data_IF_237425447610
#
_entry.id   IF_237425447610
#
_cell.length_a   1.000
_cell.length_b   1.000
_cell.length_c   1.000
_cell.angle_alpha   90.00
_cell.angle_beta   90.00
_cell.angle_gamma   90.00
#
_symmetry.space_group_name_H-M   'P 1'
#
loop_
_entity.id
_entity.type
_entity.pdbx_description
1 polymer ?
#
# COMPACT_ATOMS: atom_id res chain seq x y z
N UNK A 1 6.26 -18.34 -0.91
CA UNK A 1 7.17 -19.99 -1.47
C UNK A 1 8.78 -19.35 -2.09
N UNK A 2 9.67 -20.10 -1.66
CA UNK A 2 11.37 -19.54 -2.03
C UNK A 2 11.50 -19.43 -3.41
N UNK A 3 12.39 -18.66 -3.79
CA UNK A 3 12.69 -18.51 -5.33
C UNK A 3 13.70 -19.96 -4.97
N UNK A 4 13.44 -21.10 -6.21
CA UNK A 4 14.06 -22.49 -6.48
C UNK A 4 13.57 -23.26 -5.55
N UNK A 5 12.64 -23.48 -4.43
CA UNK A 5 12.16 -24.74 -3.72
C UNK A 5 10.85 -24.42 -3.74
N UNK A 6 10.41 -25.97 -3.21
CA UNK A 6 9.06 -25.54 -2.94
C UNK A 6 9.05 -25.17 -1.58
N UNK A 7 9.28 -24.65 -0.81
CA UNK A 7 9.91 -24.46 0.73
C UNK A 7 9.05 -23.40 1.22
N UNK A 8 8.54 -23.01 2.28
CA UNK A 8 7.57 -21.73 2.51
C UNK A 8 8.91 -21.07 3.22
N UNK A 9 8.59 -19.76 3.15
CA UNK A 9 9.38 -18.79 4.54
C UNK A 9 8.97 -18.90 5.84
N UNK A 10 9.23 -19.55 6.54
CA UNK A 10 8.94 -19.32 8.12
C UNK A 10 9.27 -18.27 8.85
N UNK A 11 10.21 -17.28 8.65
CA UNK A 11 10.92 -16.34 9.22
C UNK A 11 10.76 -15.29 9.04
N UNK A 12 10.38 -14.15 10.20
CA UNK A 12 9.63 -12.99 10.21
C UNK A 12 11.25 -12.38 9.74
N UNK A 13 11.02 -11.67 8.63
CA UNK A 13 11.80 -10.38 7.69
C UNK A 13 11.75 -8.91 8.62
N UNK A 14 11.12 -9.18 9.46
CA UNK A 14 11.72 -7.51 10.35
C UNK A 14 12.67 -7.79 10.96
N UNK A 15 13.74 -6.86 10.06
CA UNK A 15 15.00 -6.94 10.90
C UNK A 15 16.07 -7.88 10.25
N UNK A 16 15.83 -8.91 9.49
CA UNK A 16 16.74 -9.71 9.21
C UNK A 16 17.25 -9.51 7.29
N UNK A 17 18.80 -9.41 7.59
CA UNK A 17 19.66 -9.10 6.09
C UNK A 17 19.74 -9.95 5.62
N UNK A 18 19.61 -11.49 5.93
CA UNK A 18 20.10 -12.79 5.20
C UNK A 18 18.49 -12.88 4.32
N UNK A 19 17.50 -12.81 4.89
CA UNK A 19 16.09 -13.77 4.10
C UNK A 19 15.52 -12.26 2.98
N UNK A 20 16.48 -11.27 3.15
CA UNK A 20 16.07 -9.91 2.14
C UNK A 20 16.78 -10.68 0.90
N UNK A 21 17.91 -11.06 1.13
CA UNK A 21 18.56 -12.00 0.04
C UNK A 21 17.91 -13.07 -0.91
N UNK A 22 16.73 -14.35 -0.68
CA UNK A 22 16.06 -14.58 -1.13
C UNK A 22 14.83 -13.82 -2.00
N UNK A 23 14.52 -12.46 -1.92
CA UNK A 23 13.90 -12.33 -2.37
C UNK A 23 14.55 -10.54 -3.41
N UNK A 24 15.93 -10.63 -3.08
CA UNK A 24 16.42 -9.56 -3.49
C UNK A 24 16.09 -9.82 -5.34
N UNK A 25 16.03 -10.48 -6.29
CA UNK A 25 16.30 -10.59 -7.59
C UNK A 25 14.73 -10.47 -7.72
N UNK A 26 13.82 -10.63 -7.36
CA UNK A 26 12.25 -10.78 -7.82
C UNK A 26 11.95 -9.18 -7.60
N UNK A 27 12.53 -8.25 -6.31
CA UNK A 27 11.91 -7.36 -6.02
C UNK A 27 12.85 -6.26 -6.89
N UNK A 28 13.85 -6.10 -7.35
CA UNK A 28 15.09 -5.79 -8.19
C UNK A 28 14.17 -5.81 -9.35
N UNK A 29 13.37 -7.30 -10.20
CA UNK A 29 12.91 -6.65 -11.37
C UNK A 29 11.93 -6.11 -11.14
N UNK A 30 11.23 -5.73 -10.24
CA UNK A 30 9.75 -5.55 -10.25
C UNK A 30 10.26 -4.18 -10.34
N UNK A 31 10.93 -3.51 -9.49
CA UNK A 31 11.51 -2.31 -9.25
C UNK A 31 11.81 -1.63 -10.62
N UNK A 32 12.67 -2.27 -11.09
CA UNK A 32 13.91 -1.77 -12.97
C UNK A 32 12.22 -2.20 -13.92
N UNK A 33 11.20 -2.98 -13.34
CA UNK A 33 10.37 -2.44 -14.55
C UNK A 33 9.39 -2.13 -14.64
N UNK A 34 8.73 -1.44 -13.15
CA UNK A 34 7.94 0.13 -12.71
C UNK A 34 8.60 0.82 -13.26
N UNK A 35 9.55 1.08 -12.61
CA UNK A 35 10.32 2.24 -14.11
C UNK A 35 10.31 2.47 -15.29
N UNK A 36 10.57 1.27 -15.68
CA UNK A 36 10.40 0.88 -17.17
C UNK A 36 8.95 1.14 -17.56
N UNK A 37 7.86 1.09 -17.13
CA UNK A 37 6.24 0.84 -17.27
C UNK A 37 6.33 2.39 -16.65
N UNK A 38 6.59 3.24 -16.08
CA UNK A 38 6.31 4.46 -15.72
C UNK A 38 5.53 4.66 -14.10
N UNK A 39 5.66 3.38 -13.93
CA UNK A 39 4.47 3.79 -12.39
C UNK A 39 5.32 3.97 -11.78
N UNK A 40 4.73 4.45 -10.70
CA UNK A 40 5.17 5.84 -9.73
C UNK A 40 5.06 4.82 -8.44
N UNK A 41 6.31 3.71 -8.80
CA UNK A 41 6.47 2.97 -7.46
C UNK A 41 7.78 3.21 -6.68
N UNK A 42 8.19 3.31 -5.17
CA UNK A 42 8.98 3.32 -4.89
C UNK A 42 9.92 2.12 -4.27
N UNK A 43 11.04 1.33 -3.66
CA UNK A 43 11.31 1.10 -3.16
C UNK A 43 10.36 -0.15 -2.15
N UNK A 44 10.81 -1.77 -2.31
CA UNK A 44 9.80 -2.60 -1.53
C UNK A 44 10.48 -2.28 -0.21
N UNK A 45 9.89 -2.55 0.84
CA UNK A 45 9.94 -2.76 2.51
C UNK A 45 9.10 -4.26 2.93
N UNK A 46 10.26 -4.86 3.81
CA UNK A 46 9.81 -6.23 4.33
C UNK A 46 8.95 -5.48 5.85
N UNK A 47 7.67 -6.18 5.90
CA UNK A 47 6.72 -6.30 7.14
C UNK A 47 6.65 -7.66 7.84
N UNK A 48 5.50 -7.31 8.31
CA UNK A 48 5.06 -8.16 9.42
C UNK A 48 5.77 -9.56 10.06
N UNK A 49 5.24 -10.01 8.61
CA UNK A 49 4.90 -10.92 7.87
C UNK A 49 6.05 -12.02 7.36
N UNK A 50 6.43 -13.06 7.88
CA UNK A 50 7.08 -13.75 6.48
C UNK A 50 7.01 -13.78 4.72
N UNK A 51 7.91 -13.18 4.29
CA UNK A 51 7.50 -13.02 2.78
C UNK A 51 6.50 -11.82 2.69
N UNK A 52 5.77 -10.96 3.43
CA UNK A 52 5.29 -10.03 3.13
C UNK A 52 6.27 -9.08 2.68
N UNK A 53 5.71 -7.99 1.67
CA UNK A 53 6.33 -6.73 1.20
C UNK A 53 5.19 -5.95 0.96
N UNK A 54 5.99 -4.35 1.48
CA UNK A 54 5.35 -3.22 0.89
C UNK A 54 5.89 -2.52 -0.20
N UNK A 55 5.18 -2.19 -1.51
CA UNK A 55 5.77 -1.13 -2.36
C UNK A 55 4.10 0.16 -2.84
N UNK A 56 5.28 1.35 -2.05
CA UNK A 56 4.64 2.67 -2.20
C UNK A 56 4.39 3.02 -3.57
N UNK A 57 3.75 3.78 -3.65
CA UNK A 57 2.97 4.55 -5.21
C UNK A 57 3.15 6.08 -4.76
N UNK A 58 3.99 6.74 -5.55
CA UNK A 58 3.73 8.23 -5.34
C UNK A 58 1.88 8.78 -5.76
N UNK A 59 1.76 9.82 -4.88
CA UNK A 59 0.97 10.38 -4.71
C UNK A 59 0.86 11.33 -6.07
N UNK A 60 -0.63 11.29 -6.60
CA UNK A 60 -1.02 12.31 -7.90
C UNK A 60 -2.29 12.88 -7.06
N UNK A 61 -2.68 14.17 -8.37
CA UNK A 61 -4.23 15.19 -7.69
C UNK A 61 -5.08 14.43 -8.67
N UNK A 62 -4.53 13.34 -9.85
CA UNK A 62 -5.35 12.65 -10.60
C UNK A 62 -6.08 11.01 -9.92
N UNK A 63 -7.19 11.79 -9.35
CA UNK A 63 -7.83 9.99 -8.63
C UNK A 63 -7.58 8.85 -9.64
N UNK A 64 -7.98 8.99 -11.01
CA UNK A 64 -7.96 7.70 -12.16
C UNK A 64 -6.87 7.13 -12.32
N UNK A 65 -5.66 8.01 -12.77
CA UNK A 65 -4.00 8.09 -12.57
C UNK A 65 -4.21 6.93 -11.43
N UNK A 66 -3.63 7.33 -10.44
CA UNK A 66 -4.13 6.79 -9.22
C UNK A 66 -4.80 5.12 -8.83
N UNK A 67 -5.74 5.31 -9.54
CA UNK A 67 -6.29 4.05 -9.45
C UNK A 67 -5.74 3.16 -10.47
N UNK A 68 -5.34 3.64 -11.73
CA UNK A 68 -4.51 2.59 -12.63
C UNK A 68 -3.03 2.45 -12.47
N UNK A 69 -2.37 3.23 -11.53
CA UNK A 69 -1.71 2.99 -11.34
C UNK A 69 -1.31 1.87 -10.07
N UNK A 70 -2.19 1.52 -9.05
CA UNK A 70 -2.30 0.62 -8.39
C UNK A 70 -2.82 -1.01 -9.29
N UNK A 71 -3.74 -0.60 -10.34
CA UNK A 71 -3.84 -1.63 -10.65
C UNK A 71 -2.67 -2.19 -11.35
N UNK A 72 -1.86 -1.24 -12.28
CA UNK A 72 -0.56 -1.44 -12.86
C UNK A 72 0.55 -2.41 -11.82
N UNK A 73 0.51 -1.40 -10.56
CA UNK A 73 1.87 -2.43 -10.04
C UNK A 73 1.36 -3.47 -9.36
N UNK A 74 -0.36 -3.56 -9.12
CA UNK A 74 -0.48 -5.23 -8.90
C UNK A 74 -0.55 -6.39 -9.99
N UNK A 75 -0.47 -5.74 -11.11
CA UNK A 75 -0.43 -7.12 -12.15
C UNK A 75 0.97 -7.20 -12.22
N UNK A 76 1.90 -6.31 -12.51
CA UNK A 76 3.63 -6.01 -12.33
C UNK A 76 3.94 -7.01 -11.41
N UNK A 77 3.44 -6.85 -10.15
CA UNK A 77 4.26 -7.82 -8.89
C UNK A 77 3.76 -9.37 -9.35
N UNK A 78 2.37 -9.35 -9.52
CA UNK A 78 1.89 -11.24 -9.77
C UNK A 78 2.68 -11.61 -11.24
N UNK A 79 2.90 -11.12 -12.13
CA UNK A 79 3.83 -11.64 -13.48
C UNK A 79 5.27 -11.35 -13.47
N UNK A 80 5.98 -10.84 -12.25
CA UNK A 80 7.40 -11.34 -11.85
C UNK A 80 7.81 -11.76 -10.25
N UNK A 81 6.70 -12.34 -10.05
CA UNK A 81 6.17 -13.03 -9.07
C UNK A 81 6.70 -14.75 -9.83
N UNK A 82 5.25 -14.63 -10.79
CA UNK A 82 5.20 -15.93 -11.84
C UNK A 82 6.28 -16.18 -12.65
N UNK A 83 7.34 -15.43 -12.80
CA UNK A 83 8.44 -15.31 -13.94
C UNK A 83 9.17 -15.86 -13.22
N UNK A 84 9.68 -15.27 -11.74
CA UNK A 84 10.49 -16.00 -10.70
C UNK A 84 9.76 -17.76 -10.33
N UNK A 85 9.16 -18.15 -10.23
CA UNK A 85 8.54 -19.29 -10.01
C UNK A 85 7.96 -19.28 -8.42
N UNK A 86 7.27 -17.99 -8.38
CA UNK A 86 6.98 -17.74 -7.06
C UNK A 86 5.13 -17.13 -7.09
N UNK A 87 4.52 -17.09 -6.80
CA UNK A 87 3.25 -16.76 -5.96
C UNK A 87 3.02 -15.69 -5.35
N UNK A 88 2.40 -14.53 -5.78
CA UNK A 88 2.03 -13.32 -5.11
C UNK A 88 0.35 -13.01 -4.49
N UNK A 89 0.39 -13.28 -3.49
CA UNK A 89 -1.18 -12.86 -2.99
C UNK A 89 -1.29 -11.63 -2.42
N UNK A 90 -2.68 -11.09 -2.73
CA UNK A 90 -3.22 -9.88 -2.11
C UNK A 90 -4.56 -10.14 -1.43
N UNK A 91 -4.72 -11.04 -0.71
CA UNK A 91 -5.66 -11.26 0.06
C UNK A 91 -5.32 -11.18 1.59
N UNK A 92 -6.64 -10.45 2.12
CA UNK A 92 -6.81 -9.19 3.61
C UNK A 92 -5.97 -10.34 4.41
N UNK A 93 -5.89 -11.72 4.24
CA UNK A 93 -5.41 -12.92 5.58
C UNK A 93 -5.32 -14.07 4.44
N UNK A 94 -3.86 -14.19 4.34
CA UNK A 94 -3.70 -15.20 3.48
C UNK A 94 -3.17 -16.87 4.30
N UNK A 95 -2.82 -16.37 5.44
CA UNK A 95 -2.73 -17.47 7.16
C UNK A 95 -3.17 -16.95 7.60
N UNK A 96 -3.68 -18.06 8.90
CA UNK A 96 -4.84 -17.61 10.33
C UNK A 96 -3.72 -17.72 11.00
N UNK A 97 -2.69 -17.44 11.12
CA UNK A 97 -1.60 -17.23 12.20
C UNK A 97 -0.51 -16.41 12.17
N UNK A 98 -0.44 -15.99 10.85
CA UNK A 98 0.09 -14.53 10.50
C UNK A 98 -0.53 -13.31 10.09
N UNK A 99 -0.04 -11.80 10.10
CA UNK A 99 -0.12 -10.98 10.17
C UNK A 99 -1.44 -11.04 8.51
N UNK A 100 -2.35 -9.84 8.55
CA UNK A 100 -2.73 -9.67 7.30
C UNK A 100 -2.23 -8.87 6.63
N UNK A 101 -2.99 -8.94 5.27
CA UNK A 101 -2.62 -7.79 4.27
C UNK A 101 -3.57 -6.80 4.16
N UNK A 102 -2.94 -5.01 3.99
CA UNK A 102 -4.13 -4.12 4.21
C UNK A 102 -4.03 -3.32 2.72
N UNK A 103 -4.88 -2.91 2.58
CA UNK A 103 -4.43 -1.83 1.79
C UNK A 103 -4.88 -0.28 1.92
N UNK A 104 -3.78 0.18 2.35
CA UNK A 104 -4.04 2.06 2.70
C UNK A 104 -4.20 2.74 1.95
N UNK A 105 -5.14 3.83 2.15
CA UNK A 105 -5.25 4.64 0.63
C UNK A 105 -5.51 6.16 1.33
N UNK A 106 -4.24 6.88 1.65
CA UNK A 106 -3.90 8.45 1.80
C UNK A 106 -4.84 9.24 0.80
N UNK A 107 -5.27 10.23 1.37
CA UNK A 107 -6.39 11.12 0.21
C UNK A 107 -6.01 12.42 1.07
N UNK A 108 -6.10 13.36 0.32
CA UNK A 108 -6.19 14.40 0.79
C UNK A 108 -6.88 15.22 -0.55
N UNK A 109 -7.22 16.61 -0.37
CA UNK A 109 -8.72 17.18 -1.14
C UNK A 109 -8.38 18.63 -1.03
N UNK A 110 -7.95 19.43 -2.23
CA UNK A 110 -6.88 20.43 -2.67
C UNK A 110 -8.57 21.26 -2.81
N UNK A 111 -8.52 22.55 -2.40
CA UNK A 111 -9.37 23.38 -2.94
C UNK A 111 -8.29 23.83 -4.54
N UNK A 112 -9.49 24.87 -5.12
CA UNK A 112 -8.70 25.50 -6.58
C UNK A 112 -7.35 26.65 -6.57
N UNK A 113 -6.68 26.44 -5.37
CA UNK A 113 -5.58 27.49 -4.74
C UNK A 113 -4.63 25.93 -4.48
N UNK A 114 -4.75 25.03 -4.10
CA UNK A 114 -4.07 23.99 -4.39
C UNK A 114 -3.92 23.63 -2.64
N UNK A 115 -5.29 24.51 -2.07
CA UNK A 115 -4.56 24.71 -0.05
C UNK A 115 -5.85 22.69 0.26
N UNK A 116 -5.30 22.51 1.00
CA UNK A 116 -5.53 21.24 1.10
C UNK A 116 -6.65 21.36 2.47
N UNK A 117 -7.76 21.22 2.15
CA UNK A 117 -8.71 21.89 2.83
C UNK A 117 -9.32 20.41 4.25
N UNK A 118 -8.65 19.54 4.39
CA UNK A 118 -8.87 18.56 5.46
C UNK A 118 -7.97 18.64 6.89
N UNK A 119 -7.31 20.14 6.64
CA UNK A 119 -6.41 20.16 7.65
C UNK A 119 -6.86 22.07 7.53
N UNK A 120 -7.00 22.45 8.79
CA UNK A 120 -7.30 23.80 9.64
C UNK A 120 -6.08 24.92 9.48
N UNK A 121 -6.46 25.75 9.28
CA UNK A 121 -5.19 27.25 9.66
C UNK A 121 -3.94 26.58 10.76
N UNK A 122 -4.28 26.09 11.36
CA UNK A 122 -3.42 25.64 12.97
C UNK A 122 -2.88 24.34 12.61
N UNK A 123 -3.21 23.52 11.33
CA UNK A 123 -2.64 22.46 11.13
C UNK A 123 -3.22 21.06 11.62
N UNK A 124 -5.05 21.31 12.40
CA UNK A 124 -5.07 20.50 13.08
C UNK A 124 -6.48 20.21 12.43
N UNK A 125 -6.72 18.76 12.59
CA UNK A 125 -8.44 18.49 11.98
C UNK A 125 -9.51 19.44 11.37
N UNK A 126 -9.59 19.69 10.06
CA UNK A 126 -10.76 20.33 9.83
C UNK A 126 -12.04 19.89 9.80
N UNK A 127 -13.35 20.90 10.51
CA UNK A 127 -14.40 20.75 10.10
C UNK A 127 -14.65 19.49 9.20
N UNK A 128 -14.33 19.63 7.51
CA UNK A 128 -14.70 19.05 6.85
C UNK A 128 -14.10 17.53 7.17
N UNK A 129 -12.80 17.67 7.16
CA UNK A 129 -12.70 16.18 7.29
C UNK A 129 -12.89 15.35 8.90
N UNK A 130 -13.68 16.19 9.80
CA UNK A 130 -14.93 15.45 10.56
C UNK A 130 -16.07 14.76 10.07
N UNK A 131 -16.17 15.25 8.84
CA UNK A 131 -17.55 15.22 8.09
C UNK A 131 -17.45 14.16 7.55
N UNK A 132 -16.37 14.23 6.63
CA UNK A 132 -15.94 13.30 5.88
C UNK A 132 -15.75 12.17 6.61
N UNK A 133 -14.96 12.00 7.75
CA UNK A 133 -14.88 10.51 8.66
C UNK A 133 -16.09 10.14 8.65
N UNK A 134 -16.80 10.77 9.41
CA UNK A 134 -18.58 10.70 9.96
C UNK A 134 -19.18 10.13 8.94
N UNK A 135 -19.70 10.75 7.71
CA UNK A 135 -19.55 10.08 6.73
C UNK A 135 -19.05 8.63 5.98
N UNK A 136 -17.87 8.52 6.03
CA UNK A 136 -17.23 6.78 5.47
C UNK A 136 -17.70 5.66 6.75
N UNK A 137 -18.06 6.13 7.89
CA UNK A 137 -18.29 5.23 9.44
C UNK A 137 -19.71 5.15 9.26
N UNK A 138 -20.64 5.83 8.88
CA UNK A 138 -21.83 5.98 8.24
C UNK A 138 -22.14 4.85 7.42
N UNK A 139 -21.38 5.44 6.16
CA UNK A 139 -21.51 4.34 5.57
C UNK A 139 -20.79 2.95 5.18
N UNK A 140 -19.84 2.61 5.39
CA UNK A 140 -19.12 1.71 6.27
C UNK A 140 -20.28 0.39 7.41
N UNK A 141 -20.97 1.25 7.95
CA UNK A 141 -22.22 0.39 8.21
C UNK A 141 -23.74 -0.04 8.16
N UNK A 142 -23.53 0.27 7.03
CA UNK A 142 -24.55 -0.43 6.15
C UNK A 142 -23.94 -1.60 4.94
N UNK A 143 -22.40 -1.96 5.13
CA UNK A 143 -21.75 -2.71 4.22
C UNK A 143 -21.64 -4.04 4.58
N UNK A 144 -22.02 -4.08 6.03
CA UNK A 144 -21.92 -5.36 6.90
C UNK A 144 -21.71 -6.66 6.41
N UNK A 145 -22.23 -6.91 5.15
CA UNK A 145 -21.88 -7.85 4.25
C UNK A 145 -21.52 -8.46 3.48
N UNK A 146 -20.46 -7.09 2.61
CA UNK A 146 -19.22 -6.98 1.57
C UNK A 146 -17.89 -6.93 1.64
N UNK A 147 -17.47 -6.70 2.79
CA UNK A 147 -15.83 -5.98 3.11
C UNK A 147 -14.93 -6.78 4.15
N UNK A 148 -14.80 -7.67 4.27
CA UNK A 148 -13.26 -8.16 4.90
C UNK A 148 -11.83 -7.33 4.87
N UNK A 149 -12.16 -5.74 4.86
CA UNK A 149 -10.88 -5.02 5.36
C UNK A 149 -10.61 -4.73 6.37
N UNK A 150 -9.69 -5.05 7.12
CA UNK A 150 -9.07 -4.83 8.61
C UNK A 150 -9.26 -2.71 8.54
N UNK A 151 -10.09 -2.19 9.67
CA UNK A 151 -10.14 -1.14 10.15
C UNK A 151 -8.55 -0.58 9.76
N UNK A 152 -8.90 0.57 9.15
CA UNK A 152 -7.26 2.04 9.37
C UNK A 152 -8.05 3.04 9.77
N UNK A 153 -6.82 4.08 10.44
CA UNK A 153 -7.16 5.43 10.93
C UNK A 153 -6.74 6.14 9.66
N UNK A 154 -8.19 6.82 9.52
CA UNK A 154 -7.70 7.91 8.34
C UNK A 154 -6.57 9.13 9.35
N UNK A 155 -5.56 9.35 9.01
CA UNK A 155 -4.65 10.40 9.62
C UNK A 155 -4.48 11.98 8.47
N UNK A 156 -4.96 13.06 8.67
CA UNK A 156 -4.24 13.91 7.48
C UNK A 156 -3.17 14.36 7.78
N UNK A 157 -2.45 14.08 7.23
CA UNK A 157 -1.35 15.53 6.21
C UNK A 157 -1.38 16.50 7.58
N UNK A 158 -0.39 17.13 8.05
CA UNK A 158 -0.41 18.43 8.57
C UNK A 158 0.49 19.50 7.77
N UNK A 159 -0.67 20.54 7.73
CA UNK A 159 -0.19 22.11 7.00
C UNK A 159 1.35 21.97 6.75
N UNK A 160 1.54 21.64 5.43
CA UNK A 160 3.10 21.89 5.28
C UNK A 160 4.12 20.86 4.84
N UNK A 161 3.81 19.55 4.81
CA UNK A 161 4.39 18.31 4.83
C UNK A 161 3.70 17.61 3.21
N UNK A 162 4.27 18.40 2.49
CA UNK A 162 4.01 18.29 0.78
C UNK A 162 5.67 17.53 0.81
N UNK A 163 5.39 16.05 1.23
CA UNK A 163 7.24 15.42 0.92
C UNK A 163 6.46 14.70 0.89
N UNK A 164 7.70 13.67 -0.58
CA UNK A 164 7.28 12.76 -1.56
C UNK A 164 6.85 11.24 -0.62
N UNK A 165 7.05 10.92 1.01
CA UNK A 165 7.15 10.03 1.61
C UNK A 165 5.63 10.12 2.00
N UNK A 166 4.75 8.95 1.18
CA UNK A 166 3.39 8.56 1.57
C UNK A 166 2.68 7.12 1.11
N UNK A 167 2.83 6.36 2.06
CA UNK A 167 2.54 4.78 1.77
C UNK A 167 1.13 4.37 0.80
N UNK A 168 1.43 3.04 0.11
CA UNK A 168 0.39 2.35 -0.13
C UNK A 168 0.77 1.36 0.37
N UNK A 169 0.57 0.91 1.90
CA UNK A 169 0.14 -0.33 2.11
C UNK A 169 -0.28 -1.59 1.22
N UNK A 170 0.11 -2.27 0.17
CA UNK A 170 0.11 -3.22 -0.58
C UNK A 170 0.74 -4.66 -0.91
N UNK A 171 0.90 -5.60 0.07
CA UNK A 171 0.68 -6.68 0.58
C UNK A 171 1.37 -6.94 1.54
#
# INVERSE_FOLDING_TARGET
MCAGTDDRNTQSQVYSVDNLNHFADVLNDIDELAKLQLIPADGAVAEASPGQFEINLHHTDNVLDACDDALALKRLVRLMAEKHKMHATFMAKPYEEHAGSGMHIHISMLNNKGENVLVDGDGEDSALLKRALAGMIESDAGLDGAAGAERELVSPLPAGDVRPDAGFVGA
#
